data_IF_100966492217
#
_entry.id   IF_100966492217
#
_cell.length_a   1.000
_cell.length_b   1.000
_cell.length_c   1.000
_cell.angle_alpha   90.00
_cell.angle_beta   90.00
_cell.angle_gamma   90.00
#
_symmetry.space_group_name_H-M   'P 1'
#
loop_
_entity.id
_entity.type
_entity.pdbx_description
1 polymer ?
#
# COMPACT_ATOMS: atom_id res chain seq x y z
N UNK A 1 9.04 16.74 11.08
CA UNK A 1 8.15 16.98 12.01
C UNK A 1 6.62 16.11 12.23
N UNK A 2 6.02 15.71 10.97
CA UNK A 2 5.41 15.23 10.67
C UNK A 2 5.21 13.75 11.09
N UNK A 3 6.36 13.13 10.87
CA UNK A 3 6.89 11.98 11.95
C UNK A 3 6.80 11.57 12.73
N UNK A 4 7.12 12.60 13.80
CA UNK A 4 6.98 12.70 15.69
C UNK A 4 5.75 12.53 15.65
N UNK A 5 4.99 13.62 15.05
CA UNK A 5 3.54 13.61 15.42
C UNK A 5 2.42 12.53 15.08
N UNK A 6 2.86 12.02 13.73
CA UNK A 6 1.98 10.60 13.71
C UNK A 6 2.56 8.93 14.42
N UNK A 7 3.76 9.06 15.30
CA UNK A 7 4.54 8.33 15.89
C UNK A 7 4.05 8.29 17.52
N UNK A 8 3.68 9.98 17.93
CA UNK A 8 2.82 10.21 19.61
C UNK A 8 1.53 9.20 18.91
N UNK A 9 0.59 9.75 18.15
CA UNK A 9 -0.66 9.31 17.85
C UNK A 9 -0.52 7.80 18.08
N UNK A 10 0.45 6.96 17.30
CA UNK A 10 0.37 5.32 17.32
C UNK A 10 0.98 5.14 18.81
N UNK A 11 1.78 5.68 19.33
CA UNK A 11 2.48 5.93 21.05
C UNK A 11 1.48 5.67 22.02
N UNK A 12 0.57 6.57 21.90
CA UNK A 12 -0.66 7.31 22.71
C UNK A 12 -1.87 5.97 22.34
N UNK A 13 -2.01 5.30 21.27
CA UNK A 13 -2.99 4.22 21.12
C UNK A 13 -3.42 3.97 22.13
N UNK A 14 -4.12 3.81 22.99
CA UNK A 14 -4.63 2.48 24.10
C UNK A 14 -4.96 1.22 23.22
N UNK A 15 -3.64 0.38 22.96
CA UNK A 15 -3.75 -1.21 22.00
C UNK A 15 -5.04 -1.95 22.81
N UNK A 16 -4.83 -2.16 24.62
CA UNK A 16 -5.73 -3.61 24.82
C UNK A 16 -7.41 -2.90 24.56
N UNK A 17 -7.98 -1.40 24.05
CA UNK A 17 -9.16 -0.81 23.94
C UNK A 17 -9.54 -1.25 22.22
N UNK A 18 -8.50 -0.66 21.22
CA UNK A 18 -8.24 -1.04 20.25
C UNK A 18 -8.26 -2.24 19.67
N UNK A 19 -7.82 -3.26 20.14
CA UNK A 19 -8.58 -4.74 19.42
C UNK A 19 -9.47 -5.11 20.39
N UNK A 20 -10.26 -4.55 20.98
CA UNK A 20 -11.63 -4.58 21.19
C UNK A 20 -12.74 -3.76 20.61
N UNK A 21 -11.86 -3.40 19.56
CA UNK A 21 -13.06 -2.56 18.37
C UNK A 21 -13.76 -3.32 17.11
N UNK A 22 -15.34 -3.61 17.05
CA UNK A 22 -15.39 -4.57 16.01
C UNK A 22 -15.16 -4.80 14.89
N UNK A 23 -15.01 -5.49 14.09
CA UNK A 23 -14.33 -5.49 12.63
C UNK A 23 -15.42 -4.83 12.25
N UNK A 24 -14.82 -4.25 10.72
CA UNK A 24 -15.62 -2.94 10.14
C UNK A 24 -15.62 -1.83 10.71
N UNK A 25 -15.09 -1.12 11.50
CA UNK A 25 -15.05 0.08 11.98
C UNK A 25 -14.00 0.73 12.29
N UNK A 26 -13.89 1.83 11.08
CA UNK A 26 -12.29 2.38 11.40
C UNK A 26 -12.06 3.23 12.57
N UNK A 27 -10.95 3.06 12.60
CA UNK A 27 -10.34 3.71 13.84
C UNK A 27 -9.44 4.92 13.73
N UNK A 28 -9.92 6.28 14.10
CA UNK A 28 -8.80 7.39 13.88
C UNK A 28 -8.19 7.37 14.65
N UNK A 29 -6.70 7.28 13.93
CA UNK A 29 -5.39 7.73 15.08
C UNK A 29 -5.33 9.19 15.49
N UNK A 30 -5.72 9.90 14.35
CA UNK A 30 -5.59 11.56 14.24
C UNK A 30 -5.51 12.42 13.38
N UNK A 31 -5.69 13.49 13.59
CA UNK A 31 -5.63 14.52 12.41
C UNK A 31 -4.52 14.73 11.48
N UNK A 32 -4.20 14.84 10.16
CA UNK A 32 -2.99 15.19 9.52
C UNK A 32 -3.23 16.01 8.06
N UNK A 33 -2.79 16.76 7.63
CA UNK A 33 -2.44 17.13 6.58
C UNK A 33 -2.05 16.20 5.64
N UNK A 34 -2.62 15.99 3.95
CA UNK A 34 -1.57 15.21 3.06
C UNK A 34 -0.31 15.51 3.05
N UNK A 35 0.19 16.49 3.50
CA UNK A 35 1.71 16.57 2.90
C UNK A 35 1.97 15.90 4.08
N UNK A 36 2.12 15.93 5.95
CA UNK A 36 2.15 15.69 6.64
C UNK A 36 2.33 13.85 6.95
N UNK A 37 1.02 13.59 6.07
CA UNK A 37 1.03 11.70 5.48
C UNK A 37 1.91 11.44 5.02
N UNK A 38 2.56 12.01 3.85
CA UNK A 38 3.63 12.04 2.79
C UNK A 38 4.81 12.03 3.50
N UNK A 39 4.90 12.73 4.40
CA UNK A 39 6.25 12.76 5.01
C UNK A 39 6.84 11.52 5.93
N UNK A 40 5.41 11.45 6.61
CA UNK A 40 5.45 10.05 7.29
C UNK A 40 5.47 8.66 6.30
N UNK A 41 4.65 8.39 5.54
CA UNK A 41 5.13 7.37 4.62
C UNK A 41 6.32 7.41 3.53
N UNK A 42 6.84 8.32 3.43
CA UNK A 42 8.04 8.29 2.79
C UNK A 42 9.23 7.85 4.07
N UNK A 43 8.88 7.71 5.53
CA UNK A 43 9.64 7.61 6.23
C UNK A 43 10.59 6.61 7.13
N UNK A 44 11.51 6.24 6.90
CA UNK A 44 11.97 4.81 7.68
C UNK A 44 11.64 4.67 8.96
N UNK A 45 11.45 5.36 10.02
CA UNK A 45 11.40 5.93 11.35
C UNK A 45 9.34 5.72 11.65
N UNK A 46 8.91 4.74 11.29
CA UNK A 46 7.69 4.54 11.17
C UNK A 46 7.44 3.40 12.54
N UNK A 47 6.40 4.16 14.03
CA UNK A 47 6.28 3.32 14.42
C UNK A 47 5.12 2.14 14.90
N UNK A 48 4.69 2.34 13.54
CA UNK A 48 3.60 1.64 12.35
C UNK A 48 3.82 1.84 11.16
N UNK A 49 4.13 0.54 10.57
CA UNK A 49 4.39 0.49 8.71
C UNK A 49 2.58 1.33 8.32
N UNK A 50 3.14 2.21 7.64
CA UNK A 50 2.06 3.05 6.83
C UNK A 50 0.78 2.33 5.85
N UNK A 51 1.18 0.43 5.85
CA UNK A 51 0.82 -0.57 4.90
C UNK A 51 -0.49 -0.64 6.17
N UNK A 52 -0.80 -0.49 7.38
CA UNK A 52 -1.69 -0.25 8.31
C UNK A 52 -2.69 0.17 8.43
N UNK A 53 -2.27 1.30 7.67
CA UNK A 53 -2.99 2.75 7.88
C UNK A 53 -3.62 3.37 6.87
N UNK A 54 -4.66 4.15 6.79
CA UNK A 54 -4.54 5.06 5.38
C UNK A 54 -5.07 6.70 6.10
N UNK A 55 -4.20 7.88 5.03
CA UNK A 55 -4.58 9.36 5.09
C UNK A 55 -6.14 9.36 4.35
N UNK A 56 -7.68 9.80 4.95
CA UNK A 56 -8.70 10.20 4.25
C UNK A 56 -9.27 11.06 5.08
N UNK A 57 -9.27 12.15 4.38
CA UNK A 57 -10.09 13.97 4.60
C UNK A 57 -9.76 14.32 5.95
N UNK A 58 -8.07 14.41 6.44
CA UNK A 58 -7.21 14.68 6.90
C UNK A 58 -7.18 14.22 8.42
N UNK A 59 -7.17 12.89 8.28
CA UNK A 59 -7.24 12.05 9.04
C UNK A 59 -6.74 10.54 9.13
N UNK A 60 -6.04 10.58 10.24
CA UNK A 60 -5.53 8.79 9.89
C UNK A 60 -6.07 8.10 10.16
N UNK A 61 -6.62 6.84 9.71
CA UNK A 61 -7.34 5.76 10.12
C UNK A 61 -6.19 4.45 10.02
N UNK A 62 -6.34 3.67 11.46
CA UNK A 62 -5.61 2.77 11.20
C UNK A 62 -6.85 1.38 10.88
N UNK A 63 -6.72 1.03 9.11
CA UNK A 63 -7.46 0.14 8.61
C UNK A 63 -7.47 -1.37 8.95
N UNK A 64 -6.11 -2.04 9.71
CA UNK A 64 -5.90 -3.01 9.91
C UNK A 64 -4.73 -3.35 11.05
N UNK A 65 -5.45 -4.50 12.04
CA UNK A 65 -4.13 -4.83 13.01
C UNK A 65 -2.89 -5.27 12.94
N UNK A 66 -1.59 -5.34 12.81
CA UNK A 66 -0.87 -6.00 12.45
C UNK A 66 -0.72 -7.04 12.93
N UNK A 67 -0.88 -7.84 11.72
CA UNK A 67 -1.39 -9.75 12.52
C UNK A 67 -0.68 -10.72 11.05
N UNK A 68 0.05 -11.36 11.61
CA UNK A 68 0.25 -13.13 10.55
C UNK A 68 -0.57 -13.11 9.71
N UNK A 69 -2.12 -12.98 10.03
CA UNK A 69 -3.10 -13.37 8.95
C UNK A 69 -2.53 -12.69 8.15
N UNK A 70 -2.77 -11.42 7.58
CA UNK A 70 -2.32 -10.19 6.58
C UNK A 70 -1.50 -10.91 5.71
N UNK A 71 -0.13 -11.24 6.32
CA UNK A 71 0.86 -11.27 5.57
C UNK A 71 0.78 -13.16 4.56
N UNK A 72 0.14 -13.77 5.64
CA UNK A 72 0.03 -15.21 5.14
C UNK A 72 -1.14 -15.31 3.75
N UNK A 73 -2.32 -14.18 3.66
CA UNK A 73 -3.17 -14.16 2.83
C UNK A 73 -2.90 -14.00 1.96
N UNK A 74 -1.91 -12.41 2.14
CA UNK A 74 -1.24 -11.78 0.52
C UNK A 74 -0.46 -12.63 -0.14
N UNK A 75 0.76 -13.22 1.33
CA UNK A 75 1.44 -14.55 0.63
C UNK A 75 0.92 -15.52 -0.55
N UNK A 76 -0.35 -15.93 -0.01
CA UNK A 76 -1.11 -16.77 -0.55
C UNK A 76 -1.92 -16.66 -1.62
N UNK A 77 -2.38 -15.56 -1.90
CA UNK A 77 -2.78 -14.54 -3.47
C UNK A 77 -1.87 -14.54 -4.23
N UNK A 78 -0.42 -13.80 -3.72
CA UNK A 78 0.42 -14.20 -4.48
C UNK A 78 1.26 -15.22 -5.29
N UNK A 79 1.26 -16.53 -4.33
CA UNK A 79 1.70 -17.99 -4.36
C UNK A 79 0.34 -18.38 -5.82
N UNK A 80 -0.40 -18.08 -5.71
CA UNK A 80 -1.44 -18.64 -6.56
C UNK A 80 -1.26 -18.02 -7.96
N UNK A 81 -1.84 -16.01 -7.90
CA UNK A 81 -1.51 -15.25 -8.85
C UNK A 81 -0.31 -15.83 -9.52
N UNK A 82 1.15 -16.58 -9.48
CA UNK A 82 2.21 -16.62 -9.86
C UNK A 82 2.33 -18.15 -10.45
N UNK A 83 1.36 -19.04 -9.19
CA UNK A 83 1.84 -20.73 -9.97
C UNK A 83 1.22 -20.70 -11.37
N UNK A 84 0.44 -19.49 -12.02
CA UNK A 84 -0.19 -19.26 -13.01
C UNK A 84 1.23 -18.76 -14.23
N UNK A 85 1.75 -19.92 -14.74
CA UNK A 85 2.73 -19.12 -15.43
C UNK A 85 2.07 -18.09 -16.52
N UNK A 86 1.30 -18.35 -16.97
CA UNK A 86 0.81 -17.65 -18.06
C UNK A 86 0.66 -15.89 -17.62
N UNK A 87 0.42 -15.68 -16.12
CA UNK A 87 0.59 -14.29 -15.19
C UNK A 87 1.48 -13.83 -15.07
N UNK A 88 2.77 -14.71 -14.63
CA UNK A 88 3.71 -14.72 -14.13
C UNK A 88 4.64 -14.69 -14.94
N UNK A 89 5.59 -13.21 -16.00
CA UNK A 89 6.53 -13.37 -17.13
C UNK A 89 6.12 -13.33 -18.71
N UNK A 90 4.60 -13.42 -18.72
CA UNK A 90 4.20 -13.31 -19.87
C UNK A 90 3.78 -11.92 -19.86
N UNK A 91 2.33 -11.91 -18.81
CA UNK A 91 1.88 -10.64 -19.27
C UNK A 91 1.84 -9.53 -17.76
N UNK A 92 1.74 -9.97 -16.74
CA UNK A 92 2.34 -9.62 -15.44
C UNK A 92 3.46 -9.84 -14.49
N UNK A 93 3.64 -9.10 -13.47
CA UNK A 93 4.32 -9.43 -12.16
C UNK A 93 4.19 -8.91 -10.91
N UNK A 94 4.68 -9.45 -10.07
CA UNK A 94 4.13 -8.70 -8.80
C UNK A 94 5.10 -7.80 -8.19
N UNK A 95 4.54 -6.38 -8.22
CA UNK A 95 5.05 -4.72 -7.99
C UNK A 95 4.86 -4.79 -6.43
N UNK A 96 3.81 -5.38 -5.72
CA UNK A 96 4.03 -5.60 -4.46
C UNK A 96 2.94 -4.14 -4.01
N UNK A 97 3.89 -3.32 -2.76
CA UNK A 97 3.58 -2.08 -2.61
C UNK A 97 3.88 -0.90 -3.29
N UNK A 98 3.88 -1.13 -4.42
CA UNK A 98 4.70 0.04 -5.35
C UNK A 98 3.38 0.42 -5.46
N UNK A 99 3.44 2.20 -5.54
CA UNK A 99 3.01 3.07 -5.50
C UNK A 99 3.14 4.55 -6.95
N UNK A 100 2.12 5.31 -6.69
CA UNK A 100 2.26 6.17 -8.22
C UNK A 100 2.35 7.51 -7.89
N UNK A 101 3.48 8.07 -7.94
CA UNK A 101 3.82 9.42 -7.46
C UNK A 101 2.75 10.09 -8.29
N UNK A 102 2.15 10.22 -9.13
CA UNK A 102 1.26 11.47 -9.91
C UNK A 102 -0.12 10.91 -9.46
N UNK A 103 -0.77 9.87 -8.19
CA UNK A 103 -2.13 9.81 -7.75
C UNK A 103 -1.52 9.70 -6.64
N UNK A 104 -2.64 10.12 -5.80
CA UNK A 104 -3.03 9.42 -4.09
C UNK A 104 -2.12 8.49 -3.91
N UNK A 105 -1.61 8.52 -2.90
CA UNK A 105 -0.83 7.62 -2.74
C UNK A 105 -1.66 6.17 -2.17
N UNK A 106 -2.12 5.12 -2.78
CA UNK A 106 -2.81 3.95 -1.92
C UNK A 106 -1.42 3.08 -1.79
N UNK A 107 -1.69 2.29 -0.30
CA UNK A 107 -0.94 1.78 0.46
C UNK A 107 -1.80 -0.21 -0.34
N UNK A 108 -1.70 -0.56 -1.21
CA UNK A 108 -2.27 -1.98 -1.39
C UNK A 108 -1.31 -2.94 -0.84
N UNK A 109 -2.12 -3.90 -0.37
CA UNK A 109 -0.78 -5.67 0.61
C UNK A 109 -0.21 -5.71 -0.93
N UNK A 110 -0.76 -5.38 -2.01
CA UNK A 110 0.05 -6.69 -3.67
C UNK A 110 -0.79 -5.48 -4.73
N UNK A 111 -0.35 -5.61 -5.07
CA UNK A 111 -0.28 -4.76 -6.17
C UNK A 111 0.47 -6.06 -8.17
N UNK A 112 -0.13 -5.69 -9.33
CA UNK A 112 0.53 -6.19 -10.23
C UNK A 112 0.56 -4.90 -11.17
N UNK A 113 1.84 -5.28 -12.23
CA UNK A 113 1.86 -3.97 -13.06
C UNK A 113 2.57 -5.31 -14.94
N UNK A 114 2.70 -4.66 -15.90
CA UNK A 114 3.35 -5.44 -17.12
C UNK A 114 4.94 -5.84 -16.63
N UNK A 115 5.12 -6.63 -17.22
CA UNK A 115 6.48 -7.35 -17.15
C UNK A 115 7.47 -6.11 -17.85
N UNK A 116 8.29 -5.57 -16.58
CA UNK A 116 9.18 -4.64 -16.77
C UNK A 116 10.20 -5.12 -18.00
N UNK A 117 10.70 -4.59 -18.97
CA UNK A 117 12.27 -5.22 -19.77
C UNK A 117 11.69 -6.35 -21.16
N UNK A 118 10.58 -6.66 -21.19
CA UNK A 118 9.90 -6.89 -22.55
C UNK A 118 9.57 -5.29 -23.27
N UNK A 119 9.81 -5.55 -24.42
CA UNK A 119 9.73 -4.03 -25.37
C UNK A 119 8.15 -4.06 -25.67
N UNK A 120 7.21 -5.79 -25.27
CA UNK A 120 6.12 -5.30 -25.18
C UNK A 120 5.90 -6.75 -24.32
N UNK A 121 4.77 -6.39 -23.03
CA UNK A 121 3.70 -7.69 -22.31
C UNK A 121 3.27 -8.26 -23.89
N UNK A 122 3.28 -9.75 -23.76
CA UNK A 122 2.42 -10.10 -24.84
C UNK A 122 1.22 -9.18 -25.03
N UNK A 123 1.07 -8.25 -26.33
CA UNK A 123 -0.34 -7.70 -26.82
C UNK A 123 -0.32 -6.55 -26.11
N UNK A 124 0.37 -5.95 -25.10
CA UNK A 124 0.24 -4.85 -24.22
C UNK A 124 0.83 -3.83 -25.11
N UNK A 125 0.53 -2.89 -25.46
CA UNK A 125 0.69 -1.59 -26.17
C UNK A 125 0.28 -0.42 -25.26
N UNK A 126 1.82 0.73 -25.18
CA UNK A 126 1.88 1.52 -24.25
C UNK A 126 0.99 2.62 -24.70
N UNK A 127 0.21 3.37 -23.94
CA UNK A 127 -0.78 4.74 -24.55
C UNK A 127 0.60 5.89 -25.20
N UNK A 128 -0.05 6.47 -26.23
CA UNK A 128 0.86 7.62 -26.86
C UNK A 128 1.40 8.46 -25.76
N UNK A 129 2.58 8.50 -25.85
CA UNK A 129 3.44 9.60 -24.61
C UNK A 129 3.64 9.03 -23.30
N UNK A 130 3.51 7.64 -23.73
CA UNK A 130 3.66 6.94 -21.72
C UNK A 130 4.99 5.81 -22.66
N UNK A 131 6.40 5.89 -21.71
CA UNK A 131 7.74 5.66 -22.49
C UNK A 131 8.26 3.99 -21.56
N UNK A 132 7.14 3.88 -20.17
CA UNK A 132 7.72 2.85 -19.43
C UNK A 132 6.37 2.35 -19.01
N UNK A 133 6.17 1.11 -18.70
CA UNK A 133 4.89 0.40 -17.70
C UNK A 133 4.99 0.88 -16.59
N UNK A 134 5.88 1.11 -15.93
CA UNK A 134 6.28 1.87 -14.66
C UNK A 134 5.42 3.15 -14.52
N UNK A 135 5.62 4.15 -15.69
CA UNK A 135 4.64 5.29 -15.49
C UNK A 135 3.18 4.71 -15.86
N UNK A 136 2.95 3.85 -16.14
CA UNK A 136 1.63 3.54 -16.78
C UNK A 136 0.65 3.41 -15.56
N UNK A 137 -0.57 3.99 -15.76
CA UNK A 137 -1.53 4.26 -14.51
C UNK A 137 -2.59 3.67 -15.03
N UNK A 138 -3.49 2.42 -14.65
CA UNK A 138 -5.16 2.01 -14.89
C UNK A 138 -5.91 2.88 -13.47
#
# INVERSE_FOLDING_TARGET
MAVTKINNYINELNWPQFLQTPPGQPVVLGEATLAEWEEFVDSEDQALESTHMEWADGRILIVEVPSTVHGKVTGAIEYFLNHDALVENDFLTTNRDAFVETRRRLEPDTSYGPVVGTTTPLGGVLPTGVTNWGDFTT
#
